data_IF_667679097099
#
_entry.id   IF_667679097099
#
_cell.length_a   1.000
_cell.length_b   1.000
_cell.length_c   1.000
_cell.angle_alpha   90.00
_cell.angle_beta   90.00
_cell.angle_gamma   90.00
#
_symmetry.space_group_name_H-M   'P 1'
#
loop_
_entity.id
_entity.type
_entity.pdbx_description
1 polymer ?
#
# COMPACT_ATOMS: atom_id res chain seq x y z
N UNK A 1 -15.98 17.83 0.21
CA UNK A 1 -15.01 17.66 0.16
C UNK A 1 -15.46 16.59 2.07
N UNK A 2 -15.04 15.75 1.90
CA UNK A 2 -15.25 15.18 3.27
C UNK A 2 -14.33 15.55 4.80
N UNK A 3 -15.44 16.60 5.38
CA UNK A 3 -15.59 17.06 6.67
C UNK A 3 -15.75 16.81 7.63
N UNK A 4 -15.30 16.69 8.75
CA UNK A 4 -15.36 16.12 10.18
C UNK A 4 -15.88 17.49 10.90
N UNK A 5 -17.49 17.39 10.83
CA UNK A 5 -17.65 18.54 11.41
C UNK A 5 -18.86 18.22 12.77
N UNK A 6 -18.56 16.63 13.23
CA UNK A 6 -19.22 16.21 14.46
C UNK A 6 -18.54 15.15 15.12
N UNK A 7 -18.73 14.82 16.15
CA UNK A 7 -17.99 13.44 16.51
C UNK A 7 -18.54 12.03 15.68
N UNK A 8 -19.84 12.39 15.58
CA UNK A 8 -20.03 10.94 14.82
C UNK A 8 -19.47 10.89 12.96
N UNK A 9 -19.23 11.86 12.76
CA UNK A 9 -18.25 11.91 11.34
C UNK A 9 -16.93 11.41 11.49
N UNK A 10 -16.31 11.96 12.85
CA UNK A 10 -15.21 11.48 13.10
C UNK A 10 -14.96 10.13 13.10
N UNK A 11 -15.70 9.27 14.02
CA UNK A 11 -15.75 7.77 14.31
C UNK A 11 -16.28 7.19 12.95
N UNK A 12 -16.80 7.85 11.69
CA UNK A 12 -16.93 7.26 10.65
C UNK A 12 -15.84 7.38 10.04
N UNK A 13 -14.85 8.41 9.66
CA UNK A 13 -13.90 8.63 8.83
C UNK A 13 -12.88 7.96 9.25
N UNK A 14 -12.39 8.20 10.78
CA UNK A 14 -11.28 7.40 11.16
C UNK A 14 -11.90 5.46 10.83
N UNK A 15 -12.65 5.42 11.39
CA UNK A 15 -13.43 4.03 11.24
C UNK A 15 -13.10 3.30 10.32
N UNK A 16 -13.57 4.04 8.90
CA UNK A 16 -13.74 3.25 7.65
C UNK A 16 -12.65 4.03 7.14
N UNK A 17 -12.43 4.91 6.95
CA UNK A 17 -11.48 5.60 5.55
C UNK A 17 -9.79 5.49 6.30
N UNK A 18 -9.75 5.72 7.42
CA UNK A 18 -8.30 5.48 8.06
C UNK A 18 -8.20 4.23 8.15
N UNK A 19 -9.05 3.08 8.74
CA UNK A 19 -8.48 1.84 9.21
C UNK A 19 -9.21 0.73 8.10
N UNK A 20 -10.64 0.60 8.27
CA UNK A 20 -11.12 -0.29 7.51
C UNK A 20 -11.06 -0.80 6.48
N UNK A 21 -11.11 0.58 5.14
CA UNK A 21 -11.40 0.37 3.70
C UNK A 21 -9.57 0.26 3.79
N UNK A 22 -8.45 0.49 4.14
CA UNK A 22 -6.88 0.80 4.16
C UNK A 22 -7.02 -0.91 4.67
N UNK A 23 -7.38 -1.72 5.44
CA UNK A 23 -7.03 -2.67 6.14
C UNK A 23 -7.90 -3.59 4.69
N UNK A 24 -8.76 -3.68 4.52
CA UNK A 24 -9.30 -5.13 3.53
C UNK A 24 -8.71 -4.46 1.85
N UNK A 25 -8.47 -3.36 1.66
CA UNK A 25 -7.59 -3.28 0.43
C UNK A 25 -6.27 -4.11 0.58
N UNK A 26 -5.57 -3.97 1.95
CA UNK A 26 -4.57 -5.23 2.05
C UNK A 26 -4.13 -5.89 2.28
N UNK A 27 -5.41 -7.04 2.25
CA UNK A 27 -5.88 -7.79 2.67
C UNK A 27 -6.13 -8.35 1.25
N UNK A 28 -6.71 -7.66 0.18
CA UNK A 28 -6.78 -7.93 -1.01
C UNK A 28 -5.57 -7.93 -2.45
N UNK A 29 -5.07 -6.93 -1.93
CA UNK A 29 -3.87 -6.58 -3.08
C UNK A 29 -2.80 -7.23 -2.38
N UNK A 30 -2.00 -7.31 -1.25
CA UNK A 30 -0.77 -7.57 -0.46
C UNK A 30 -0.98 -9.36 -0.05
N UNK A 31 -2.06 -9.09 0.91
CA UNK A 31 -2.42 -10.51 0.93
C UNK A 31 -3.15 -11.57 -0.15
N UNK A 32 -3.40 -11.10 -1.32
CA UNK A 32 -4.05 -12.71 -1.76
C UNK A 32 -3.37 -12.00 -2.98
N UNK A 33 -3.99 -10.62 -4.26
CA UNK A 33 -3.14 -10.36 -5.72
C UNK A 33 -1.96 -10.42 -5.65
N UNK A 34 -1.09 -10.01 -4.65
CA UNK A 34 0.16 -9.96 -5.24
C UNK A 34 0.89 -11.73 -4.82
N UNK A 35 0.39 -12.10 -3.85
CA UNK A 35 0.70 -13.35 -3.23
C UNK A 35 0.76 -14.60 -4.92
N UNK A 36 -0.54 -14.18 -5.21
CA UNK A 36 -0.57 -14.91 -6.94
C UNK A 36 0.33 -14.59 -7.83
N UNK A 37 0.44 -13.64 -7.79
CA UNK A 37 1.22 -12.73 -9.29
C UNK A 37 2.61 -13.63 -8.96
N UNK A 38 3.44 -13.34 -7.39
CA UNK A 38 4.82 -13.88 -7.03
C UNK A 38 4.79 -15.40 -7.56
N UNK A 39 3.42 -16.25 -6.60
CA UNK A 39 3.70 -17.34 -7.32
C UNK A 39 3.61 -17.83 -8.61
N UNK A 40 2.96 -17.14 -9.46
CA UNK A 40 2.85 -17.33 -10.93
C UNK A 40 4.14 -16.84 -11.97
N UNK A 41 4.62 -15.64 -11.56
CA UNK A 41 5.99 -15.04 -12.20
C UNK A 41 7.24 -15.00 -11.82
N UNK A 42 7.53 -15.97 -10.49
CA UNK A 42 8.72 -16.08 -9.83
C UNK A 42 9.14 -15.00 -9.63
N UNK A 43 8.97 -13.69 -10.05
CA UNK A 43 9.28 -12.39 -10.52
C UNK A 43 8.80 -11.68 -9.60
N UNK A 44 9.15 -11.25 -8.32
CA UNK A 44 9.16 -10.42 -7.53
C UNK A 44 8.74 -8.55 -7.64
N UNK A 45 9.37 -8.46 -8.72
CA UNK A 45 9.64 -7.03 -9.03
C UNK A 45 8.13 -6.78 -9.55
N UNK A 46 7.96 -8.14 -11.08
CA UNK A 46 6.90 -7.87 -11.61
C UNK A 46 5.72 -8.36 -10.74
N UNK A 47 5.52 -8.97 -9.80
CA UNK A 47 4.12 -9.22 -8.98
C UNK A 47 3.73 -7.64 -8.18
N UNK A 48 4.90 -6.86 -7.70
CA UNK A 48 4.86 -5.96 -7.10
C UNK A 48 4.44 -4.91 -8.24
N UNK A 49 5.18 -4.27 -9.37
CA UNK A 49 4.64 -3.47 -10.47
C UNK A 49 2.99 -3.25 -10.76
N UNK A 50 2.74 -4.69 -11.36
CA UNK A 50 1.50 -4.84 -11.34
C UNK A 50 0.10 -4.71 -10.48
N UNK A 51 0.86 -5.69 -9.20
CA UNK A 51 -0.44 -5.58 -8.12
C UNK A 51 -0.46 -3.78 -7.79
N UNK A 52 0.87 -2.99 -7.74
CA UNK A 52 0.62 -1.88 -7.61
C UNK A 52 -0.55 -0.94 -8.36
N UNK A 53 -0.25 -1.78 -9.90
CA UNK A 53 -0.91 -0.81 -10.98
C UNK A 53 -2.39 -0.84 -10.72
N UNK A 54 -2.71 -2.50 -10.55
CA UNK A 54 -4.32 -2.76 -10.18
C UNK A 54 -4.75 -1.78 -9.02
N UNK A 55 -3.64 -2.00 -8.23
CA UNK A 55 -4.22 -0.74 -7.03
C UNK A 55 -4.58 0.57 -7.31
N UNK A 56 -3.07 1.05 -8.19
CA UNK A 56 -3.66 2.35 -8.45
C UNK A 56 -5.24 2.72 -9.35
N UNK A 57 -5.15 1.97 -10.46
CA UNK A 57 -6.52 1.68 -11.38
C UNK A 57 -7.89 1.63 -10.93
N UNK A 58 -7.95 0.85 -9.61
CA UNK A 58 -8.90 0.57 -9.21
C UNK A 58 -9.61 1.78 -8.55
N UNK A 59 -8.40 2.73 -8.03
CA UNK A 59 -9.46 3.50 -7.31
C UNK A 59 -9.70 4.79 -8.16
N UNK A 60 -9.87 4.91 -9.40
CA UNK A 60 -10.96 5.53 -10.22
C UNK A 60 -10.43 6.97 -10.53
N UNK A 61 -9.07 7.03 -10.44
CA UNK A 61 -8.49 9.10 -9.84
C UNK A 61 -7.51 9.35 -10.97
N UNK A 62 -7.43 8.99 -12.11
CA UNK A 62 -6.38 9.94 -13.03
C UNK A 62 -5.66 10.80 -12.29
N UNK A 63 -6.49 12.06 -11.33
CA UNK A 63 -5.21 12.84 -11.05
C UNK A 63 -3.93 12.58 -10.10
N UNK A 64 -4.54 11.39 -9.25
CA UNK A 64 -3.56 11.03 -8.07
C UNK A 64 -3.38 9.26 -8.46
N UNK A 65 -3.33 8.73 -9.85
CA UNK A 65 -3.33 7.81 -10.18
C UNK A 65 -1.24 7.20 -10.27
N UNK A 66 -0.65 8.30 -10.51
CA UNK A 66 0.53 8.26 -10.19
C UNK A 66 1.49 8.47 -8.79
N UNK A 67 0.43 9.20 -7.71
CA UNK A 67 1.18 8.73 -6.56
C UNK A 67 0.35 7.62 -5.74
N UNK A 68 -0.55 6.90 -6.47
CA UNK A 68 -1.30 5.86 -5.83
C UNK A 68 -0.46 4.66 -6.03
N UNK A 69 -0.30 4.37 -7.29
CA UNK A 69 1.23 3.46 -8.07
C UNK A 69 1.96 3.50 -7.43
N UNK A 70 2.83 5.06 -6.96
CA UNK A 70 4.31 4.96 -6.30
C UNK A 70 4.32 4.60 -4.80
N UNK A 71 3.19 4.71 -4.02
CA UNK A 71 2.73 4.14 -2.53
C UNK A 71 2.45 2.64 -2.89
N UNK A 72 1.87 2.22 -3.98
CA UNK A 72 1.25 0.95 -3.96
C UNK A 72 2.40 0.37 -3.98
N UNK A 73 3.59 0.62 -4.82
CA UNK A 73 4.96 -0.15 -5.16
C UNK A 73 5.45 -0.21 -3.76
N UNK A 74 5.74 1.04 -2.85
CA UNK A 74 6.34 0.88 -1.78
C UNK A 74 5.37 0.13 -0.92
N UNK A 75 4.48 -0.22 -0.64
CA UNK A 75 3.35 -1.05 0.03
C UNK A 75 4.05 -2.11 -0.05
N UNK A 76 3.82 -2.65 -1.52
CA UNK A 76 3.92 -3.54 -1.94
C UNK A 76 5.61 -4.36 -2.14
N UNK A 77 6.63 -3.48 -2.03
CA UNK A 77 7.96 -3.94 -1.75
C UNK A 77 7.81 -5.09 -0.12
N UNK A 78 7.57 -3.30 0.53
CA UNK A 78 7.26 -3.82 2.25
C UNK A 78 6.66 -5.03 2.46
N UNK A 79 5.66 -4.93 2.27
CA UNK A 79 4.76 -6.56 2.22
C UNK A 79 5.68 -7.64 1.57
N UNK A 80 6.23 -7.83 1.00
CA UNK A 80 7.12 -8.91 0.25
C UNK A 80 8.40 -8.89 0.77
N UNK A 81 8.98 -8.56 1.50
CA UNK A 81 10.18 -8.14 2.38
C UNK A 81 9.90 -8.86 3.80
N UNK A 82 8.75 -8.59 4.30
CA UNK A 82 8.46 -8.64 5.81
C UNK A 82 7.41 -9.80 5.59
N UNK A 83 7.22 -10.33 4.36
CA UNK A 83 5.69 -11.79 4.82
C UNK A 83 4.68 -10.81 5.62
N UNK A 84 4.17 -9.92 5.53
CA UNK A 84 3.37 -9.18 6.29
C UNK A 84 2.46 -8.24 5.46
N UNK A 85 1.10 -8.06 6.04
CA UNK A 85 0.42 -6.84 5.25
C UNK A 85 0.30 -6.16 6.77
N UNK A 86 0.99 -6.83 8.13
CA UNK A 86 0.34 -4.80 8.77
C UNK A 86 1.14 -3.52 8.59
N UNK A 87 2.80 -3.85 8.21
CA UNK A 87 3.33 -2.96 8.06
C UNK A 87 2.75 -2.04 6.60
N UNK A 88 2.42 -2.62 6.13
CA UNK A 88 1.83 -1.73 4.58
C UNK A 88 0.82 -1.32 4.88
N UNK A 89 0.00 -1.80 6.12
CA UNK A 89 -1.55 -1.29 6.34
C UNK A 89 -1.74 -0.23 7.22
N UNK A 90 -0.13 -0.07 7.68
CA UNK A 90 -0.09 0.99 8.94
C UNK A 90 0.50 1.85 8.24
N UNK A 91 1.11 2.08 7.17
CA UNK A 91 1.83 3.12 6.35
C UNK A 91 0.24 3.28 5.53
N UNK A 92 -0.36 2.68 4.38
CA UNK A 92 -1.82 3.11 4.15
C UNK A 92 -2.65 3.66 5.08
N UNK A 93 -2.81 3.48 6.28
CA UNK A 93 -3.73 4.05 7.30
C UNK A 93 -3.35 5.44 7.99
N UNK A 94 -1.73 5.53 7.53
CA UNK A 94 -1.66 6.56 8.02
C UNK A 94 -0.97 7.68 6.88
N UNK A 95 -1.30 7.23 5.88
CA UNK A 95 -1.23 7.64 4.84
C UNK A 95 -2.69 8.68 4.23
N UNK A 96 -3.74 7.72 4.38
CA UNK A 96 -5.41 8.21 4.54
C UNK A 96 -5.31 9.43 5.59
N UNK A 97 -4.45 8.96 7.18
CA UNK A 97 -4.72 9.66 8.26
C UNK A 97 -4.13 11.48 7.80
N UNK A 98 -3.51 11.04 7.02
CA UNK A 98 -2.73 12.75 7.15
C UNK A 98 -3.37 13.50 5.61
N UNK A 99 -3.79 12.44 4.44
CA UNK A 99 -4.53 13.09 3.65
C UNK A 99 -6.22 13.49 4.18
N UNK A 100 -6.57 13.15 5.15
CA UNK A 100 -8.27 13.48 5.88
C UNK A 100 -7.43 14.65 6.65
N UNK A 101 -6.79 14.77 7.55
CA UNK A 101 -5.94 15.67 8.31
C UNK A 101 -6.00 17.14 7.46
N UNK A 102 -5.05 16.77 6.09
CA UNK A 102 -4.81 18.17 5.23
C UNK A 102 -6.52 18.66 4.67
N UNK A 103 -7.35 17.75 4.32
CA UNK A 103 -8.26 17.87 3.63
C UNK A 103 -9.19 18.93 4.60
N UNK A 104 -9.00 18.97 6.00
CA UNK A 104 -9.60 19.92 7.13
C UNK A 104 -8.82 21.49 7.22
N UNK A 105 -7.35 21.45 6.90
CA UNK A 105 -6.89 23.12 6.72
C UNK A 105 -7.42 23.69 5.82
N UNK A 106 -7.42 24.75 6.41
CA UNK A 106 -7.68 26.49 5.75
C UNK A 106 -6.31 26.09 4.76
N UNK A 107 -6.54 27.20 3.82
CA UNK A 107 -5.41 27.61 3.05
C UNK A 107 -4.13 28.60 3.50
N UNK A 108 -4.68 29.22 4.71
CA UNK A 108 -4.23 30.05 5.41
C UNK A 108 -3.47 29.27 6.39
N UNK A 109 -3.65 28.32 7.32
CA UNK A 109 -2.87 27.36 7.24
C UNK A 109 -1.95 26.17 7.10
N UNK A 110 -2.10 26.38 5.96
CA UNK A 110 -1.11 25.77 4.87
C UNK A 110 0.19 26.33 4.22
N UNK A 111 -0.29 28.02 4.61
CA UNK A 111 1.34 28.93 3.63
C UNK A 111 2.86 28.36 4.02
N UNK A 112 2.84 27.33 4.99
CA UNK A 112 4.27 26.70 5.36
C UNK A 112 4.29 25.75 4.63
N UNK A 113 3.60 25.10 4.07
CA UNK A 113 3.19 23.61 3.71
C UNK A 113 3.29 23.96 1.63
N UNK A 114 2.39 25.22 1.63
CA UNK A 114 2.22 25.78 0.10
C UNK A 114 2.88 26.45 -0.18
N UNK A 115 3.04 26.74 -1.83
CA UNK A 115 4.19 27.76 -2.65
C UNK A 115 3.49 27.63 -3.77
N UNK A 116 2.69 28.36 -4.12
CA UNK A 116 2.08 28.77 -5.13
C UNK A 116 1.02 27.52 -5.72
N UNK A 117 0.40 27.26 -4.94
CA UNK A 117 -0.92 26.12 -4.65
C UNK A 117 -0.10 24.50 -5.10
N UNK A 118 1.39 24.30 -4.99
CA UNK A 118 1.96 22.94 -4.72
C UNK A 118 2.75 22.94 -3.92
N UNK A 119 2.95 21.76 -3.12
CA UNK A 119 4.13 21.37 -2.15
C UNK A 119 4.96 22.28 -2.33
N UNK A 120 5.26 22.91 -1.15
CA UNK A 120 6.57 23.85 -1.30
C UNK A 120 8.19 22.64 -1.33
N UNK A 121 9.03 23.70 -1.97
CA UNK A 121 9.81 22.62 -2.90
C UNK A 121 10.80 22.45 -1.83
N UNK A 122 10.83 22.98 -0.62
CA UNK A 122 11.88 22.53 1.00
C UNK A 122 11.18 21.31 1.30
N UNK A 123 9.86 20.94 1.73
CA UNK A 123 9.12 20.25 2.07
C UNK A 123 9.34 18.84 1.15
N UNK A 124 9.69 19.27 -0.45
CA UNK A 124 10.12 17.80 -1.19
C UNK A 124 10.92 17.70 -1.02
N UNK A 125 12.10 18.04 -0.12
CA UNK A 125 13.24 18.41 0.13
C UNK A 125 13.20 17.39 1.38
N UNK A 126 12.78 17.40 2.24
CA UNK A 126 12.73 16.79 3.52
C UNK A 126 12.17 15.40 3.18
N UNK A 127 11.19 15.23 2.62
CA UNK A 127 10.01 14.57 2.28
C UNK A 127 11.34 13.06 1.53
N UNK A 128 11.95 13.72 0.48
CA UNK A 128 12.94 12.49 -0.06
C UNK A 128 13.89 12.43 0.95
N UNK A 129 14.11 12.95 1.54
CA UNK A 129 15.61 12.76 2.48
C UNK A 129 15.04 11.76 3.62
N UNK A 130 14.22 12.01 3.95
CA UNK A 130 13.65 11.16 5.15
C UNK A 130 12.69 9.63 4.18
N UNK A 131 12.52 9.44 3.35
CA UNK A 131 12.33 8.38 2.36
C UNK A 131 13.19 7.53 2.14
N UNK A 132 14.46 8.33 1.46
CA UNK A 132 15.79 7.48 1.67
C UNK A 132 16.36 7.02 2.98
N UNK A 133 16.40 7.76 3.70
CA UNK A 133 17.04 7.64 5.01
C UNK A 133 15.72 6.43 5.72
N UNK A 134 14.81 7.00 5.72
CA UNK A 134 14.24 5.81 6.24
C UNK A 134 14.05 4.21 5.76
N UNK A 135 14.21 4.28 3.83
CA UNK A 135 13.80 2.67 3.29
C UNK A 135 15.18 2.42 3.61
N UNK A 136 16.37 2.80 3.53
CA UNK A 136 17.72 2.67 3.57
C UNK A 136 18.20 1.58 5.48
N UNK A 137 17.37 2.75 6.26
CA UNK A 137 17.41 2.02 8.07
C UNK A 137 16.38 1.19 7.52
N UNK A 138 15.13 0.54 7.24
CA UNK A 138 14.26 -0.38 7.26
C UNK A 138 15.35 -1.36 6.33
N UNK A 139 15.60 -1.71 5.27
CA UNK A 139 16.69 -2.38 4.69
C UNK A 139 17.56 -2.86 5.80
N UNK A 140 18.34 -2.06 6.16
CA UNK A 140 19.27 -2.57 6.92
C UNK A 140 18.84 -3.03 8.43
N UNK A 141 17.68 -3.29 9.10
CA UNK A 141 17.26 -3.97 10.11
C UNK A 141 16.07 -4.76 9.54
N UNK A 142 15.36 -5.09 8.68
CA UNK A 142 14.75 -6.07 8.40
C UNK A 142 14.84 -6.91 7.41
N UNK A 143 15.62 -8.29 7.72
CA UNK A 143 16.03 -9.09 6.52
C UNK A 143 14.66 -9.34 5.97
N UNK A 144 14.56 -9.98 4.54
CA UNK A 144 14.20 -10.60 3.46
C UNK A 144 13.32 -12.08 4.64
N UNK A 145 12.37 -11.85 4.59
CA UNK A 145 11.85 -13.17 5.75
C UNK A 145 11.14 -14.50 4.16
N UNK A 146 11.97 -15.54 4.12
CA UNK A 146 11.48 -16.66 3.21
C UNK A 146 10.43 -17.13 3.05
N UNK A 147 9.65 -16.94 2.47
CA UNK A 147 7.97 -17.65 2.22
C UNK A 147 8.63 -19.07 2.62
N UNK A 148 7.58 -19.40 3.10
CA UNK A 148 6.88 -20.87 3.26
C UNK A 148 6.22 -21.43 2.08
N UNK A 149 7.33 -22.02 1.48
CA UNK A 149 6.45 -22.43 -0.35
C UNK A 149 5.34 -23.44 -0.37
N UNK A 150 4.56 -23.92 0.83
CA UNK A 150 3.90 -24.77 0.94
C UNK A 150 2.47 -24.15 0.89
N UNK A 151 2.24 -23.19 -0.06
CA UNK A 151 1.19 -22.32 -0.77
C UNK A 151 0.49 -23.65 -1.66
N UNK A 152 -0.50 -24.62 -0.99
CA UNK A 152 -1.14 -25.44 -1.88
C UNK A 152 -1.81 -24.59 -2.95
N UNK A 153 -1.76 -24.42 -4.30
CA UNK A 153 -2.54 -24.30 -4.60
C UNK A 153 -3.46 -24.84 -5.39
N UNK A 154 -5.69 -24.77 -5.18
CA UNK A 154 -6.15 -25.50 -5.51
C UNK A 154 -5.72 -26.65 -7.11
N UNK A 155 -5.33 -25.85 -8.31
CA UNK A 155 -4.72 -25.90 -9.14
C UNK A 155 -3.88 -27.27 -8.99
N UNK A 156 -2.65 -26.96 -7.58
CA UNK A 156 -1.82 -28.11 -7.61
C UNK A 156 -2.09 -29.55 -7.38
N UNK A 157 -3.46 -29.34 -6.29
CA UNK A 157 -4.16 -30.37 -5.71
C UNK A 157 -5.38 -30.84 -6.62
N UNK A 158 -5.45 -30.63 -8.04
CA UNK A 158 -6.07 -30.97 -8.69
C UNK A 158 -4.83 -31.84 -10.13
N UNK A 159 -3.53 -31.16 -9.85
CA UNK A 159 -2.58 -31.68 -10.68
C UNK A 159 -2.03 -33.09 -9.94
N UNK A 160 -1.87 -33.15 -8.89
CA UNK A 160 -1.61 -34.08 -8.28
C UNK A 160 -2.59 -35.23 -7.86
N UNK A 161 -3.26 -35.30 -7.64
CA UNK A 161 -4.73 -35.75 -7.88
C UNK A 161 -4.74 -36.53 -9.38
N UNK A 162 -4.76 -35.73 -10.55
CA UNK A 162 -4.82 -36.44 -11.79
C UNK A 162 -4.01 -37.32 -12.59
N UNK A 163 -2.28 -36.95 -11.80
CA UNK A 163 -1.40 -38.22 -11.92
C UNK A 163 -1.42 -39.00 -10.96
N UNK A 164 -2.01 -39.11 -10.17
CA UNK A 164 -2.29 -40.28 -9.22
C UNK A 164 -3.18 -41.41 -9.94
N UNK A 165 -3.98 -40.89 -10.37
CA UNK A 165 -4.98 -42.17 -11.45
C UNK A 165 -4.51 -42.87 -12.52
N UNK A 166 -3.57 -41.82 -13.35
CA UNK A 166 -2.74 -42.63 -14.33
C UNK A 166 -1.64 -43.83 -14.17
N UNK A 167 -1.26 -43.78 -13.12
CA UNK A 167 -0.67 -45.68 -12.11
C UNK A 167 -1.88 -46.29 -11.66
#
# INVERSE_FOLDING_TARGET
MMTISDPLSAVFIIGIVILVAPFIEELIFRGFFQRILEYRYKDITKAVLFSALAFAVIHFNPWWIVQIYIIGIFMGYVAWRTNSIWISFIIHAVNNGIAVWFSQQTEDALYWYEWRGHVAPFMLMIGVFLLIAGIRWFINVTPVIQKNENAVLIEDIFSASSNSSEK
#
